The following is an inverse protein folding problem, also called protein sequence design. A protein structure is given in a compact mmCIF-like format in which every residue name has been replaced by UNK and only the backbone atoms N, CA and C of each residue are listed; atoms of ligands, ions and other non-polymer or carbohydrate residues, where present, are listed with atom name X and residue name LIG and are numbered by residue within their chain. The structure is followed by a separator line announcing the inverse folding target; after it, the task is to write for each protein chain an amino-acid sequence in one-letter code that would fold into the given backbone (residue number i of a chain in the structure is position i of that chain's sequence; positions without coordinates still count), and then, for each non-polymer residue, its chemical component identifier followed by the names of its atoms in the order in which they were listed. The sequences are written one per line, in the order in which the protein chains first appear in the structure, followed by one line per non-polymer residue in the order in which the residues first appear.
data_IF_740086978154
#
_entry.id   IF_740086978154
#
_cell.length_a   1.000
_cell.length_b   1.000
_cell.length_c   1.000
_cell.angle_alpha   90.00
_cell.angle_beta   90.00
_cell.angle_gamma   90.00
#
_symmetry.space_group_name_H-M   'P 1'
#
loop_
_entity.id
_entity.type
_entity.pdbx_description
1 polymer ?
#
# COMPACT_ATOMS: atom_id res chain seq x y z
N UNK A 1 -12.84 -15.02 -6.42
CA UNK A 1 -11.76 -13.83 -6.22
C UNK A 1 -12.31 -12.52 -6.49
N UNK A 2 -12.46 -11.35 -5.63
CA UNK A 2 -12.61 -9.63 -5.83
C UNK A 2 -11.42 -9.27 -6.16
N UNK A 3 -11.68 -8.48 -7.49
CA UNK A 3 -10.34 -7.62 -8.47
C UNK A 3 -10.71 -6.08 -7.94
N UNK A 4 -10.06 -5.63 -7.36
CA UNK A 4 -9.75 -3.85 -7.83
C UNK A 4 -9.45 -3.45 -9.54
N UNK A 5 -9.56 -2.63 -9.71
CA UNK A 5 -9.41 -2.00 -11.05
C UNK A 5 -9.42 -0.63 -10.52
N UNK A 6 -8.26 0.23 -10.86
CA UNK A 6 -7.70 1.51 -11.23
C UNK A 6 -7.17 1.94 -12.22
N UNK A 7 -7.83 3.53 -12.69
CA UNK A 7 -7.21 3.97 -13.59
C UNK A 7 -6.47 5.20 -12.74
N UNK A 8 -5.09 5.28 -13.31
CA UNK A 8 -4.15 6.30 -12.44
C UNK A 8 -3.14 7.13 -13.53
N UNK A 9 -3.00 8.16 -13.37
CA UNK A 9 -1.72 8.50 -14.12
C UNK A 9 -0.60 8.32 -13.80
N UNK A 10 -0.17 8.23 -12.58
CA UNK A 10 1.31 7.84 -12.05
C UNK A 10 1.04 6.52 -11.16
N UNK A 11 2.07 5.50 -11.42
CA UNK A 11 1.97 4.47 -11.05
C UNK A 11 3.61 3.76 -11.01
N UNK A 12 3.67 3.29 -9.89
CA UNK A 12 5.46 2.22 -9.89
C UNK A 12 5.37 0.96 -10.22
N UNK A 13 5.20 0.36 -11.30
CA UNK A 13 4.73 -1.49 -11.39
C UNK A 13 5.59 -2.36 -10.33
N UNK A 14 6.70 -1.42 -10.75
CA UNK A 14 7.59 -2.59 -9.90
C UNK A 14 7.82 -2.31 -8.63
N UNK A 15 7.96 -1.21 -7.96
CA UNK A 15 7.59 -0.97 -6.43
C UNK A 15 6.27 -1.67 -6.45
N UNK A 16 4.93 -1.76 -6.48
CA UNK A 16 3.78 -2.61 -6.60
C UNK A 16 4.28 -3.88 -5.95
N UNK A 17 4.66 -4.76 -7.40
CA UNK A 17 5.13 -5.91 -7.78
C UNK A 17 6.39 -6.52 -6.37
N UNK A 18 7.39 -5.71 -6.13
CA UNK A 18 8.09 -5.91 -4.95
C UNK A 18 7.56 -5.80 -3.45
N UNK A 19 6.48 -4.98 -3.42
CA UNK A 19 5.98 -4.75 -2.22
C UNK A 19 5.03 -6.22 -2.13
N UNK A 20 4.14 -6.71 -3.29
CA UNK A 20 3.44 -7.89 -3.35
C UNK A 20 4.31 -9.28 -3.19
N UNK A 21 5.72 -9.26 -3.70
CA UNK A 21 6.57 -10.14 -3.14
C UNK A 21 6.41 -10.70 -1.37
N UNK A 22 6.73 -9.16 -1.07
CA UNK A 22 7.18 -9.09 0.84
C UNK A 22 5.72 -9.61 1.67
N UNK A 23 4.51 -9.30 0.56
CA UNK A 23 2.82 -9.27 1.05
C UNK A 23 2.28 -8.29 1.43
N UNK A 24 2.87 -7.17 1.78
CA UNK A 24 2.80 -6.19 1.94
C UNK A 24 1.26 -5.06 1.22
N UNK A 25 1.12 -5.91 -0.15
CA UNK A 25 -0.26 -5.08 -0.93
C UNK A 25 -0.25 -6.25 -1.56
N UNK A 26 -1.74 -6.30 -2.27
CA UNK A 26 -2.34 -7.02 -2.85
C UNK A 26 -1.74 -7.36 -4.27
N UNK A 27 -1.94 -8.77 -4.65
CA UNK A 27 -1.27 -9.25 -5.83
C UNK A 27 -1.64 -8.44 -6.94
N UNK A 28 -0.75 -8.02 -7.56
CA UNK A 28 -0.79 -7.24 -9.33
C UNK A 28 -0.80 -8.79 -9.86
N UNK A 29 -2.36 -8.53 -10.75
CA UNK A 29 -2.85 -9.10 -11.43
C UNK A 29 -2.94 -9.13 -13.46
N UNK A 30 -2.56 -7.71 -13.66
CA UNK A 30 -2.20 -7.03 -14.46
C UNK A 30 -2.14 -5.24 -14.44
N UNK A 31 -1.22 -4.95 -15.24
CA UNK A 31 -0.98 -3.61 -15.94
C UNK A 31 -0.81 -3.04 -17.12
N UNK A 32 -1.42 -2.24 -18.03
CA UNK A 32 -1.66 -1.67 -18.80
C UNK A 32 -1.80 -0.24 -18.87
N UNK A 33 -0.49 0.15 -20.08
CA UNK A 33 -0.85 1.57 -20.52
C UNK A 33 -2.08 1.71 -21.35
N UNK A 34 -2.52 2.75 -21.62
CA UNK A 34 -3.88 3.27 -21.97
C UNK A 34 -3.63 4.77 -22.74
N UNK A 35 -4.55 5.03 -23.43
CA UNK A 35 -4.37 6.53 -24.32
C UNK A 35 -4.45 7.57 -23.15
N UNK A 36 -3.35 8.51 -23.46
CA UNK A 36 -4.12 9.84 -22.76
C UNK A 36 -2.84 9.41 -21.10
N UNK A 37 -1.92 8.80 -21.34
CA UNK A 37 -0.73 8.92 -20.20
C UNK A 37 -1.37 8.02 -18.98
N UNK A 38 -2.45 7.08 -19.60
CA UNK A 38 -2.98 6.58 -17.90
C UNK A 38 -2.40 4.90 -17.89
N UNK A 39 -2.68 4.55 -16.90
CA UNK A 39 -2.65 2.83 -16.52
C UNK A 39 -3.69 2.35 -16.06
N UNK A 40 -4.02 1.42 -16.34
CA UNK A 40 -4.85 0.25 -15.70
C UNK A 40 -4.11 -0.08 -14.69
N UNK A 41 -4.68 -0.50 -13.72
CA UNK A 41 -4.11 -1.53 -13.21
C UNK A 41 -4.80 -2.42 -11.85
N UNK A 42 -5.23 -3.53 -12.40
CA UNK A 42 -5.35 -4.54 -11.80
C UNK A 42 -5.20 -5.67 -10.72
N UNK A 43 -5.59 -5.57 -9.71
CA UNK A 43 -5.30 -6.37 -8.32
C UNK A 43 -6.00 -7.25 -7.73
N UNK A 44 -5.74 -7.74 -6.56
CA UNK A 44 -6.88 -8.25 -5.81
C UNK A 44 -7.31 -7.12 -4.26
N UNK A 45 -8.91 -7.71 -4.42
CA UNK A 45 -9.53 -6.34 -3.93
C UNK A 45 -9.15 -6.50 -2.41
N UNK A 46 -8.67 -5.64 -1.53
CA UNK A 46 -8.79 -5.46 -0.41
C UNK A 46 -9.72 -5.75 0.44
N UNK A 47 -10.06 -6.99 0.99
CA UNK A 47 -11.45 -7.00 2.10
C UNK A 47 -11.07 -7.01 3.35
N UNK A 48 -12.31 -6.86 4.50
CA UNK A 48 -11.63 -7.00 5.74
C UNK A 48 -10.49 -6.06 6.51
N UNK A 49 -10.67 -5.03 5.56
CA UNK A 49 -9.85 -3.95 6.42
C UNK A 49 -10.29 -2.72 6.90
N UNK A 50 -9.81 -2.01 7.48
CA UNK A 50 -9.81 -0.62 8.55
C UNK A 50 -9.16 0.16 7.94
N UNK A 51 -9.49 1.12 7.27
CA UNK A 51 -8.45 2.28 7.27
C UNK A 51 -7.56 3.21 8.21
N UNK A 52 -6.56 3.50 8.75
CA UNK A 52 -6.16 3.97 9.90
C UNK A 52 -7.16 5.41 9.88
N UNK A 53 -7.52 5.88 8.62
CA UNK A 53 -8.05 7.57 8.53
C UNK A 53 -9.66 7.23 9.52
N UNK A 54 -9.94 5.97 9.22
CA UNK A 54 -11.02 5.80 9.52
C UNK A 54 -11.78 5.40 11.39
N UNK A 55 -10.45 5.25 11.98
CA UNK A 55 -10.38 5.01 13.64
C UNK A 55 -10.69 6.04 14.24
N UNK A 56 -11.62 6.32 15.11
CA UNK A 56 -11.65 7.05 15.88
C UNK A 56 -10.16 7.08 16.87
N UNK A 57 -10.40 8.51 17.55
CA UNK A 57 -9.93 9.46 18.12
C UNK A 57 -9.35 8.74 19.49
N UNK A 58 -10.66 8.19 20.40
CA UNK A 58 -11.07 7.55 21.44
C UNK A 58 -10.11 6.06 21.24
N UNK A 59 -10.05 5.69 20.00
CA UNK A 59 -9.76 4.07 19.95
C UNK A 59 -8.08 4.19 19.60
N UNK A 60 -8.07 4.83 19.09
CA UNK A 60 -6.26 4.89 18.72
C UNK A 60 -5.54 4.61 20.40
N UNK A 61 -5.91 5.61 20.88
CA UNK A 61 -5.38 5.56 22.33
C UNK A 61 -5.92 4.22 23.36
N UNK A 62 -6.46 3.81 23.06
CA UNK A 62 -7.31 1.97 23.53
C UNK A 62 -6.31 1.00 23.27
N UNK A 63 -5.93 0.70 21.91
CA UNK A 63 -4.61 -0.32 21.41
C UNK A 63 -3.51 0.00 21.21
N UNK A 64 -2.89 0.68 22.11
CA UNK A 64 -1.00 0.98 22.00
C UNK A 64 -0.55 -0.02 21.90
N UNK A 65 -0.81 -1.12 21.86
CA UNK A 65 -0.07 -2.59 21.63
C UNK A 65 -0.49 -2.95 20.16
N UNK A 66 -1.34 -2.72 19.60
CA UNK A 66 -2.06 -3.18 18.65
C UNK A 66 -1.30 -2.02 17.31
N UNK A 67 -1.29 -0.94 17.64
CA UNK A 67 -1.02 0.47 17.11
C UNK A 67 0.54 0.10 17.39
N UNK A 68 1.19 0.03 18.26
CA UNK A 68 2.50 0.10 18.48
C UNK A 68 3.27 -1.59 16.95
N UNK A 69 2.61 -2.04 17.44
CA UNK A 69 2.83 -3.44 16.65
C UNK A 69 3.07 -3.17 15.22
N UNK A 70 1.72 -1.90 14.48
CA UNK A 70 1.54 -2.19 13.21
C UNK A 70 2.28 -1.15 13.12
N UNK A 71 2.78 0.25 13.40
CA UNK A 71 3.25 0.94 13.71
C UNK A 71 5.11 0.09 13.09
N UNK A 72 5.52 -0.34 14.30
CA UNK A 72 6.68 -0.48 14.00
C UNK A 72 7.23 -1.35 12.74
N UNK A 73 5.63 -2.35 12.36
CA UNK A 73 6.05 -3.16 11.12
C UNK A 73 5.73 -1.97 9.64
N UNK A 74 5.25 -1.04 9.95
CA UNK A 74 5.09 -0.17 8.90
C UNK A 74 6.68 0.56 8.61
N UNK A 75 7.42 0.65 9.75
CA UNK A 75 8.76 1.29 10.17
C UNK A 75 9.41 0.18 9.20
N UNK A 76 8.85 -1.12 9.54
CA UNK A 76 10.11 -2.70 9.08
C UNK A 76 10.04 -1.92 7.86
N UNK A 77 9.38 -2.11 7.25
CA UNK A 77 8.77 -2.28 6.33
C UNK A 77 9.23 -0.77 5.01
N UNK A 78 8.95 0.36 5.44
CA UNK A 78 9.70 1.80 5.16
C UNK A 78 11.35 1.68 4.87
N UNK A 79 11.73 0.68 5.98
CA UNK A 79 13.36 1.13 6.08
C UNK A 79 14.01 -0.31 5.06
N UNK A 80 12.85 -1.24 5.19
CA UNK A 80 13.34 -2.24 3.60
C UNK A 80 12.99 -1.59 2.32
N UNK A 81 11.93 -0.90 2.22
CA UNK A 81 11.44 -0.28 1.20
C UNK A 81 12.62 0.57 0.38
N UNK A 82 13.15 1.72 1.24
CA UNK A 82 14.13 2.67 1.26
C UNK A 82 15.18 1.86 0.70
N UNK A 83 16.11 0.76 1.45
CA UNK A 83 17.07 0.15 1.27
C UNK A 83 17.03 -0.53 -0.02
N UNK A 84 15.69 -1.13 -0.75
CA UNK A 84 15.49 -1.45 -1.92
C UNK A 84 15.80 -0.30 -2.81
N UNK A 85 15.98 1.10 -2.61
CA UNK A 85 15.78 1.95 -3.59
C UNK A 85 14.68 2.35 -4.27
N UNK A 86 13.26 2.14 -3.16
CA UNK A 86 12.15 2.60 -3.43
C UNK A 86 11.67 3.80 -2.62
N UNK A 87 11.02 4.67 -3.27
CA UNK A 87 10.34 5.42 -2.36
C UNK A 87 8.80 5.87 -2.36
N UNK A 88 8.03 5.95 -1.52
CA UNK A 88 6.79 6.26 -1.66
C UNK A 88 6.15 7.93 -1.68
N UNK A 89 5.73 8.52 -2.87
CA UNK A 89 5.67 9.95 -2.69
C UNK A 89 4.62 10.35 -1.72
N UNK A 90 3.97 9.86 -0.85
CA UNK A 90 2.87 10.21 -0.23
C UNK A 90 3.13 10.07 1.64
N UNK A 91 4.18 9.16 1.92
CA UNK A 91 5.21 8.53 3.10
C UNK A 91 6.45 9.11 3.17
N UNK A 92 6.42 10.62 3.61
CA UNK A 92 7.58 11.16 4.02
C UNK A 92 7.82 11.85 5.20
N UNK A 93 9.10 10.81 5.53
CA UNK A 93 9.45 11.06 6.91
C UNK A 93 9.68 12.44 6.88
N UNK A 94 8.78 12.87 8.71
CA UNK A 94 8.65 14.07 9.33
C UNK A 94 9.12 14.14 10.40
#
# INVERSE_FOLDING_TARGET
ERICIKFVQCYSKEAHQHCALLGYVPALRGFNDIPGGWFVVVMDALTDYTSLAQLPSSEVHLTSSIFGESYKRLEDFLAQFHNDDFVHGDIRDH
#
